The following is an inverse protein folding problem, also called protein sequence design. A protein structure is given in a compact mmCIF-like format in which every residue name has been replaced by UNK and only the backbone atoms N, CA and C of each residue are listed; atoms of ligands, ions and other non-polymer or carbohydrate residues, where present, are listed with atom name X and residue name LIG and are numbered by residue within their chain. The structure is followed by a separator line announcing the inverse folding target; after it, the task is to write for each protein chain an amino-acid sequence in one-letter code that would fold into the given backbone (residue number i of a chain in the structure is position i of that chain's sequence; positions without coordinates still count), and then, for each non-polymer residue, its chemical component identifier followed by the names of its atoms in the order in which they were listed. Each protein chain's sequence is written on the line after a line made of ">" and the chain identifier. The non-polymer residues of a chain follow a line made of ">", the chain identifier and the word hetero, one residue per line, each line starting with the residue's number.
data_IF_515863506232
#
_entry.id   IF_515863506232
#
_cell.length_a   1.000
_cell.length_b   1.000
_cell.length_c   1.000
_cell.angle_alpha   90.00
_cell.angle_beta   90.00
_cell.angle_gamma   90.00
#
_symmetry.space_group_name_H-M   'P 1'
#
loop_
_entity.id
_entity.type
_entity.pdbx_description
1 polymer ?
#
# COMPACT_ATOMS: atom_id res chain seq x y z
N UNK A 1 7.77 17.89 18.76
CA UNK A 1 5.88 17.86 18.93
C UNK A 1 6.17 15.51 18.78
N UNK A 2 5.84 15.16 19.26
CA UNK A 2 5.58 13.60 19.17
C UNK A 2 4.62 13.48 17.91
N UNK A 3 4.43 13.42 16.84
CA UNK A 3 3.78 12.56 16.31
C UNK A 3 2.84 11.31 16.62
N UNK A 4 2.15 11.54 17.16
CA UNK A 4 1.21 10.48 17.84
C UNK A 4 0.20 10.27 16.48
N UNK A 5 1.34 9.00 16.28
CA UNK A 5 0.44 8.04 14.88
C UNK A 5 -1.16 7.54 15.94
N UNK A 6 -1.93 8.01 15.29
CA UNK A 6 -3.42 7.85 16.47
C UNK A 6 -3.82 6.28 16.22
N UNK A 7 -4.38 6.08 16.80
CA UNK A 7 -4.53 4.23 16.47
C UNK A 7 -5.65 4.23 15.68
N UNK A 8 -6.50 5.64 15.31
CA UNK A 8 -7.04 5.94 13.79
C UNK A 8 -6.35 5.83 12.80
N UNK A 9 -5.61 6.28 12.47
CA UNK A 9 -3.99 6.56 11.02
C UNK A 9 -3.61 4.84 11.69
N UNK A 10 -3.52 4.34 12.51
CA UNK A 10 -3.26 2.73 12.76
C UNK A 10 -4.26 2.08 11.67
N UNK A 11 -5.28 2.15 12.28
CA UNK A 11 -6.59 1.15 11.80
C UNK A 11 -6.91 1.31 10.09
N UNK A 12 -6.90 2.72 9.57
CA UNK A 12 -6.56 3.38 8.19
C UNK A 12 -5.52 2.40 7.60
N UNK A 13 -4.10 2.61 8.25
CA UNK A 13 -3.21 1.65 7.73
C UNK A 13 -3.45 0.54 7.27
N UNK A 14 -3.98 -0.15 7.75
CA UNK A 14 -4.22 -1.46 8.05
C UNK A 14 -5.59 -2.25 7.27
N UNK A 15 -6.13 -1.28 7.52
CA UNK A 15 -7.31 -1.66 6.22
C UNK A 15 -6.59 -1.13 4.77
N UNK A 16 -6.30 -0.21 4.97
CA UNK A 16 -5.36 0.14 3.67
C UNK A 16 -4.53 -0.94 3.12
N UNK A 17 -3.41 -1.60 3.74
CA UNK A 17 -3.17 -2.62 3.10
C UNK A 17 -3.42 -4.15 2.89
N UNK A 18 -4.60 -4.44 3.84
CA UNK A 18 -5.42 -5.50 3.80
C UNK A 18 -6.46 -5.27 1.78
N UNK A 19 -6.61 -3.84 1.73
CA UNK A 19 -7.33 -3.31 0.25
C UNK A 19 -6.47 -4.05 -0.51
N UNK A 20 -4.92 -3.13 -0.29
CA UNK A 20 -4.17 -3.24 -1.48
C UNK A 20 -3.31 -4.97 -1.76
N UNK A 21 -3.24 -5.79 -0.69
CA UNK A 21 -3.41 -6.86 -0.98
C UNK A 21 -4.38 -7.76 -1.82
N UNK A 22 -5.59 -7.81 -1.49
CA UNK A 22 -6.76 -7.92 -2.35
C UNK A 22 -6.79 -7.58 -3.87
N UNK A 23 -6.06 -5.77 -3.67
CA UNK A 23 -5.57 -5.68 -5.32
C UNK A 23 -4.86 -5.95 -6.15
N UNK A 24 -4.03 -6.48 -5.45
CA UNK A 24 -2.77 -7.28 -5.64
C UNK A 24 -2.56 -8.09 -6.31
N UNK A 25 -3.76 -9.18 -5.20
CA UNK A 25 -3.99 -10.36 -5.68
C UNK A 25 -5.01 -10.37 -7.05
N UNK A 26 -6.04 -9.21 -7.22
CA UNK A 26 -6.83 -9.32 -8.71
C UNK A 26 -5.74 -8.83 -9.78
N UNK A 27 -4.49 -8.29 -9.98
CA UNK A 27 -3.87 -7.85 -10.77
C UNK A 27 -3.21 -8.95 -11.45
N UNK A 28 -3.18 -8.88 -12.85
CA UNK A 28 -2.61 -9.28 -13.87
C UNK A 28 -1.29 -10.08 -13.75
N UNK A 29 -0.73 -11.14 -13.70
CA UNK A 29 0.51 -11.37 -13.83
C UNK A 29 1.75 -10.48 -14.60
N UNK A 30 1.32 -9.76 -15.26
CA UNK A 30 2.10 -8.94 -16.06
C UNK A 30 2.62 -7.66 -14.98
N UNK A 31 1.37 -7.07 -14.06
CA UNK A 31 1.49 -5.82 -13.77
C UNK A 31 2.20 -5.97 -11.92
N UNK A 32 2.02 -7.24 -11.55
CA UNK A 32 2.84 -8.08 -10.44
C UNK A 32 4.21 -8.17 -11.18
N UNK A 33 4.53 -8.63 -12.01
CA UNK A 33 6.10 -8.23 -12.49
C UNK A 33 6.61 -7.24 -12.72
N UNK A 34 5.64 -6.33 -13.24
CA UNK A 34 6.51 -5.29 -13.41
C UNK A 34 6.66 -4.07 -12.23
N UNK A 35 5.66 -4.87 -11.16
CA UNK A 35 6.09 -4.25 -9.66
C UNK A 35 7.15 -4.81 -9.00
N UNK A 36 6.89 -6.46 -9.10
CA UNK A 36 8.17 -6.97 -9.14
C UNK A 36 9.63 -6.41 -9.26
N UNK A 37 9.48 -6.18 -10.45
CA UNK A 37 11.23 -6.10 -11.03
C UNK A 37 11.41 -4.19 -10.44
N UNK A 38 10.26 -3.02 -9.83
CA UNK A 38 10.76 -2.40 -9.47
C UNK A 38 11.30 -2.00 -7.55
N UNK A 39 10.16 -3.00 -7.59
CA UNK A 39 10.05 -2.80 -5.73
C UNK A 39 11.25 -4.29 -5.30
N UNK A 40 11.53 -5.41 -6.09
CA UNK A 40 12.49 -6.48 -5.76
C UNK A 40 11.34 -7.85 -5.04
N UNK A 41 10.59 -6.74 -4.17
CA UNK A 41 9.59 -7.95 -3.10
C UNK A 41 8.15 -8.06 -3.16
N UNK A 42 7.49 -8.73 -3.43
CA UNK A 42 6.18 -8.85 -2.99
C UNK A 42 5.77 -7.56 -1.96
N UNK A 43 6.16 -7.73 -0.81
CA UNK A 43 5.59 -6.96 0.52
C UNK A 43 6.17 -5.09 0.14
N UNK A 44 7.44 -4.94 -0.38
CA UNK A 44 8.13 -3.64 -0.92
C UNK A 44 7.28 -3.58 -2.10
N UNK A 45 6.29 -4.25 -3.16
CA UNK A 45 5.08 -3.60 -3.91
C UNK A 45 3.86 -3.71 -3.39
N UNK A 46 3.86 -4.37 -2.71
CA UNK A 46 2.24 -3.80 -2.07
C UNK A 46 2.91 -2.71 -0.68
N UNK A 47 3.74 -2.46 -0.08
CA UNK A 47 4.02 -1.42 0.42
C UNK A 47 4.19 0.03 -0.16
N UNK A 48 4.90 -0.50 -1.34
CA UNK A 48 5.10 1.17 -2.61
C UNK A 48 3.51 1.55 -2.77
N UNK A 49 2.28 0.49 -3.35
CA UNK A 49 0.80 0.45 -3.46
C UNK A 49 -0.32 1.29 -2.60
N UNK A 50 -0.29 0.86 -0.74
CA UNK A 50 -0.35 1.35 0.43
C UNK A 50 0.11 2.82 0.33
N UNK A 51 1.54 3.28 0.24
CA UNK A 51 2.06 4.86 0.39
C UNK A 51 1.48 5.52 -0.75
N UNK A 52 1.26 4.98 -1.90
CA UNK A 52 0.82 5.63 -3.26
C UNK A 52 -0.97 6.16 -2.78
N UNK A 53 -1.50 5.07 -2.17
CA UNK A 53 -2.46 5.35 -1.81
C UNK A 53 -3.52 6.16 -0.54
N UNK A 54 -2.23 6.44 0.46
CA UNK A 54 -1.98 7.53 1.16
C UNK A 54 -1.80 8.24 0.92
N UNK A 55 -0.87 8.72 0.05
CA UNK A 55 -0.52 10.19 -0.90
C UNK A 55 -1.99 10.79 -1.47
N UNK A 56 -2.45 9.77 -2.08
CA UNK A 56 -3.82 10.54 -2.67
C UNK A 56 -4.84 11.00 -2.00
N UNK A 57 -5.28 10.12 -0.62
CA UNK A 57 -5.86 10.09 -0.02
C UNK A 57 -5.93 11.42 0.95
N UNK A 58 -4.40 11.78 1.06
CA UNK A 58 -4.15 12.89 2.19
C UNK A 58 -3.98 14.56 1.15
N UNK A 59 -4.30 14.26 0.33
CA UNK A 59 -4.35 15.00 -1.42
C UNK A 59 -5.80 15.59 -1.61
N UNK A 60 -6.76 14.90 -1.55
CA UNK A 60 -8.45 15.05 -1.88
C UNK A 60 -9.15 16.19 -0.89
#
# INVERSE_FOLDING_TARGET
>A
MTDSFSETQASVLIGTAEKMIEVWNRLSAQRQAALLARFGTQENAIAALVTTHLLQDQNA
#
